data_IF_296242486356
#
_entry.id   IF_296242486356
#
_cell.length_a   1.000
_cell.length_b   1.000
_cell.length_c   1.000
_cell.angle_alpha   90.00
_cell.angle_beta   90.00
_cell.angle_gamma   90.00
#
_symmetry.space_group_name_H-M   'P 1'
#
loop_
_entity.id
_entity.type
_entity.pdbx_description
1 polymer ?
#
# COMPACT_ATOMS: atom_id res chain seq x y z
N UNK A 1 -11.69 -12.39 22.79
CA UNK A 1 -10.73 -11.56 22.79
C UNK A 1 -10.98 -10.62 21.59
N UNK A 2 -11.41 -11.12 20.21
CA UNK A 2 -11.53 -10.08 19.27
C UNK A 2 -13.11 -9.10 18.97
N UNK A 3 -13.74 -8.93 20.26
CA UNK A 3 -14.45 -8.27 20.01
C UNK A 3 -14.77 -6.69 20.35
N UNK A 4 -13.54 -6.50 20.99
CA UNK A 4 -13.18 -4.74 20.71
C UNK A 4 -13.19 -4.74 19.41
N UNK A 5 -12.22 -5.33 18.49
CA UNK A 5 -12.36 -4.91 16.83
C UNK A 5 -13.96 -5.24 16.70
N UNK A 6 -14.72 -5.91 16.37
CA UNK A 6 -15.71 -6.30 16.06
C UNK A 6 -16.72 -4.81 16.37
N UNK A 7 -16.66 -4.23 17.78
CA UNK A 7 -17.15 -3.30 18.31
C UNK A 7 -17.17 -1.80 17.48
N UNK A 8 -15.88 -1.88 17.20
CA UNK A 8 -15.11 -0.51 16.72
C UNK A 8 -15.90 -0.65 15.56
N UNK A 9 -15.66 -1.62 14.37
CA UNK A 9 -15.87 -1.73 13.32
C UNK A 9 -17.59 -1.58 13.32
N UNK A 10 -18.21 -2.23 14.18
CA UNK A 10 -19.89 -1.73 14.05
C UNK A 10 -20.32 -0.13 14.10
N UNK A 11 -19.59 0.39 15.33
CA UNK A 11 -19.46 1.65 15.27
C UNK A 11 -19.07 2.60 14.68
N UNK A 12 -18.04 2.36 13.54
CA UNK A 12 -17.43 3.09 13.09
C UNK A 12 -18.18 3.29 11.35
N UNK A 13 -18.97 2.22 10.91
CA UNK A 13 -19.70 1.67 10.10
C UNK A 13 -21.20 2.61 10.54
N UNK A 14 -21.74 2.23 11.28
CA UNK A 14 -23.20 2.98 12.34
C UNK A 14 -22.77 4.73 12.08
N UNK A 15 -22.01 5.01 12.65
CA UNK A 15 -21.30 6.44 12.65
C UNK A 15 -21.18 6.83 11.23
N UNK A 16 -21.19 6.01 10.02
CA UNK A 16 -20.93 6.39 8.86
C UNK A 16 -19.50 6.83 8.51
N UNK A 17 -18.47 6.01 9.00
CA UNK A 17 -16.85 6.62 8.56
C UNK A 17 -16.45 6.07 7.52
N UNK A 18 -17.22 4.96 6.82
CA UNK A 18 -17.08 4.53 5.73
C UNK A 18 -17.90 3.48 5.34
N UNK A 19 -18.62 3.45 4.23
CA UNK A 19 -19.42 1.95 3.79
C UNK A 19 -19.55 0.51 4.65
N UNK A 20 -18.15 0.40 4.33
CA UNK A 20 -18.15 -1.26 4.68
C UNK A 20 -16.34 -1.27 4.38
N UNK A 21 -15.99 -2.27 5.20
CA UNK A 21 -14.90 -2.70 5.33
C UNK A 21 -14.34 -4.34 6.01
N UNK A 22 -13.08 -4.92 5.22
CA UNK A 22 -12.64 -5.91 5.64
C UNK A 22 -11.41 -6.40 6.61
N UNK A 23 -11.43 -6.81 7.17
CA UNK A 23 -10.29 -6.90 8.56
C UNK A 23 -9.82 -8.44 8.21
N UNK A 24 -8.42 -8.71 9.07
CA UNK A 24 -7.66 -9.72 9.11
C UNK A 24 -6.30 -9.60 9.89
N UNK A 25 -6.37 -10.35 10.80
CA UNK A 25 -5.06 -10.26 11.69
C UNK A 25 -4.33 -11.66 11.21
N UNK A 26 -2.88 -12.20 12.02
CA UNK A 26 -2.67 -13.37 11.83
C UNK A 26 -1.42 -13.10 12.63
N UNK A 27 -0.40 -14.06 12.86
CA UNK A 27 0.68 -14.56 13.18
C UNK A 27 1.50 -15.40 12.26
N UNK A 28 2.84 -15.11 11.85
CA UNK A 28 3.63 -16.08 11.34
C UNK A 28 2.91 -16.83 9.99
N UNK A 29 2.40 -16.38 9.19
CA UNK A 29 1.28 -17.04 8.29
C UNK A 29 -0.40 -17.69 8.46
N UNK A 30 -0.39 -17.48 10.35
CA UNK A 30 -1.87 -18.26 10.20
C UNK A 30 -2.60 -17.09 10.74
N UNK A 31 -4.02 -16.96 9.97
CA UNK A 31 -4.82 -16.14 10.13
C UNK A 31 -5.06 -16.64 11.52
N UNK A 32 -5.82 -15.71 12.31
CA UNK A 32 -6.46 -15.67 13.68
C UNK A 32 -7.47 -15.01 14.08
N UNK A 33 -7.98 -14.12 13.21
CA UNK A 33 -8.95 -13.18 13.01
C UNK A 33 -9.30 -12.86 11.63
N UNK A 34 -10.88 -12.82 11.40
CA UNK A 34 -10.93 -11.90 10.00
C UNK A 34 -12.33 -11.26 10.23
N UNK A 35 -13.54 -10.51 9.85
CA UNK A 35 -14.23 -9.91 9.75
C UNK A 35 -14.67 -9.09 8.72
N UNK A 36 -16.18 -9.16 7.93
CA UNK A 36 -15.78 -8.59 6.67
C UNK A 36 -17.28 -7.75 7.08
N UNK A 37 -17.84 -6.47 7.28
CA UNK A 37 -19.07 -5.63 7.70
C UNK A 37 -19.25 -4.59 6.63
N UNK A 38 -20.81 -4.44 6.71
CA UNK A 38 -20.64 -2.59 6.15
C UNK A 38 -21.33 -3.42 4.58
N UNK A 39 -21.38 -2.81 3.39
CA UNK A 39 -21.80 -2.11 2.42
C UNK A 39 -21.40 -1.82 1.52
N UNK A 40 -21.07 -2.19 0.12
CA UNK A 40 -20.75 -1.43 -1.23
C UNK A 40 -20.56 -0.24 -1.18
N UNK A 41 -21.66 0.51 -1.09
CA UNK A 41 -22.09 1.83 -1.28
C UNK A 41 -22.87 2.46 0.12
N UNK A 42 -23.11 3.46 0.53
CA UNK A 42 -23.56 3.77 1.37
C UNK A 42 -25.16 3.90 0.98
N UNK A 43 -26.09 3.78 2.18
CA UNK A 43 -27.60 3.35 2.02
C UNK A 43 -27.87 2.26 0.73
N UNK A 44 -26.62 1.25 0.39
CA UNK A 44 -27.07 -0.12 -0.61
C UNK A 44 -27.21 -1.08 0.23
N UNK A 45 -28.06 -2.14 -0.37
CA UNK A 45 -28.07 -2.88 -0.28
C UNK A 45 -27.35 -4.45 -0.48
N UNK A 46 -26.49 -3.54 -1.13
CA UNK A 46 -25.19 -4.80 -2.05
C UNK A 46 -23.73 -4.88 -0.36
N UNK A 47 -24.38 -6.01 0.22
CA UNK A 47 -23.23 -6.46 1.29
C UNK A 47 -21.52 -6.33 0.65
N UNK A 48 -20.61 -6.27 1.51
CA UNK A 48 -19.26 -6.61 1.56
C UNK A 48 -19.44 -8.07 1.58
N UNK A 49 -18.05 -8.66 0.69
CA UNK A 49 -18.00 -9.82 1.31
C UNK A 49 -16.31 -9.85 1.36
N UNK A 50 -16.09 -11.62 1.65
CA UNK A 50 -14.75 -11.33 1.48
C UNK A 50 -13.80 -11.63 0.10
N UNK A 51 -14.63 -12.07 -0.90
CA UNK A 51 -14.29 -11.41 -2.32
C UNK A 51 -14.30 -10.29 -2.86
N UNK A 52 -14.62 -8.72 -2.16
CA UNK A 52 -15.00 -7.87 -2.62
C UNK A 52 -13.67 -7.27 -2.76
N UNK A 53 -13.28 -6.68 -3.83
CA UNK A 53 -12.18 -5.83 -4.45
C UNK A 53 -12.34 -4.37 -3.82
N UNK A 54 -11.26 -4.04 -3.31
CA UNK A 54 -11.36 -2.73 -2.60
C UNK A 54 -10.35 -1.80 -3.68
N UNK A 55 -10.38 -0.15 -4.16
CA UNK A 55 -9.39 0.49 -4.26
C UNK A 55 -8.15 0.32 -2.99
N UNK A 56 -6.87 0.46 -3.09
CA UNK A 56 -6.35 0.57 -2.25
C UNK A 56 -5.34 1.68 -2.09
N UNK A 57 -5.47 2.09 -3.22
CA UNK A 57 -4.59 4.03 -3.32
C UNK A 57 -3.24 3.53 -3.26
N UNK A 58 -2.52 4.20 -2.34
CA UNK A 58 -1.07 4.29 -2.33
C UNK A 58 -0.58 2.47 -1.70
N UNK A 59 -1.23 1.47 -1.07
CA UNK A 59 -0.34 0.52 -0.93
C UNK A 59 -0.13 -0.25 -2.25
N UNK A 60 -0.82 -0.16 -3.44
CA UNK A 60 -0.22 0.13 -4.91
C UNK A 60 1.82 -0.21 -4.20
N UNK A 61 1.99 0.50 -3.77
CA UNK A 61 3.65 1.05 -3.72
C UNK A 61 4.33 0.02 -2.81
N UNK A 62 3.95 -0.58 -1.94
CA UNK A 62 4.18 -2.13 -1.37
C UNK A 62 3.89 -3.55 -1.55
N UNK A 63 2.67 -3.55 -2.32
CA UNK A 63 1.80 -4.01 -3.05
C UNK A 63 2.34 -5.23 -4.39
N UNK A 64 3.30 -4.26 -5.15
CA UNK A 64 3.52 -3.90 -6.42
C UNK A 64 4.91 -3.56 -6.50
N UNK A 65 4.89 -2.34 -6.32
CA UNK A 65 6.13 -1.51 -6.74
C UNK A 65 7.01 -1.94 -6.48
N UNK A 66 7.23 -1.53 -5.06
CA UNK A 66 8.37 -2.26 -4.04
C UNK A 66 8.53 -3.66 -3.85
N UNK A 67 7.68 -4.94 -3.82
CA UNK A 67 7.72 -5.77 -4.31
C UNK A 67 8.76 -6.57 -5.87
N UNK A 68 8.73 -5.28 -7.25
CA UNK A 68 9.06 -5.65 -8.19
C UNK A 68 10.32 -5.26 -8.16
N UNK A 69 10.81 -4.22 -7.32
CA UNK A 69 11.96 -3.33 -7.36
C UNK A 69 13.16 -4.57 -6.89
N UNK A 70 12.65 -5.19 -4.94
CA UNK A 70 13.20 -5.73 -4.80
C UNK A 70 13.43 -7.16 -5.76
N UNK A 71 12.70 -7.87 -6.41
CA UNK A 71 12.83 -9.03 -7.61
C UNK A 71 14.16 -8.55 -8.65
N UNK A 72 14.02 -7.35 -8.65
CA UNK A 72 14.81 -6.74 -9.88
C UNK A 72 16.47 -6.41 -9.14
N UNK A 73 16.37 -6.19 -8.04
CA UNK A 73 17.69 -5.96 -6.64
C UNK A 73 17.67 -8.10 -6.86
N UNK A 74 16.92 -8.88 -6.49
CA UNK A 74 17.10 -9.96 -6.78
C UNK A 74 17.53 -11.08 -7.69
N UNK A 75 17.93 -10.32 -8.97
CA UNK A 75 17.54 -10.57 -10.48
C UNK A 75 19.07 -9.95 -10.96
N UNK A 76 19.65 -9.19 -10.28
CA UNK A 76 20.75 -7.85 -10.63
C UNK A 76 20.59 -7.02 -11.94
N UNK A 77 19.62 -6.62 -11.87
CA UNK A 77 18.64 -5.94 -12.85
C UNK A 77 18.95 -4.13 -12.70
N UNK A 78 18.74 -4.08 -11.01
CA UNK A 78 19.21 -2.89 -10.76
C UNK A 78 19.89 -2.86 -9.47
N UNK A 79 20.10 -1.79 -8.90
CA UNK A 79 20.29 -1.75 -7.09
C UNK A 79 19.84 -0.70 -6.95
N UNK A 80 19.47 -0.29 -5.43
CA UNK A 80 19.17 0.30 -4.76
C UNK A 80 19.95 1.86 -4.75
N UNK A 81 21.30 1.86 -5.40
CA UNK A 81 22.24 3.05 -5.45
C UNK A 81 22.32 3.01 -6.95
N UNK A 82 21.58 2.55 -7.82
CA UNK A 82 21.55 2.96 -9.13
C UNK A 82 20.54 4.10 -9.58
N UNK A 83 20.84 5.37 -9.78
CA UNK A 83 20.42 6.51 -10.62
C UNK A 83 19.31 6.70 -11.63
N UNK A 84 18.28 6.99 -11.55
CA UNK A 84 17.08 7.30 -12.60
C UNK A 84 17.67 7.26 -13.90
N UNK A 85 18.74 7.93 -14.32
CA UNK A 85 19.31 8.66 -15.41
C UNK A 85 19.80 7.29 -15.89
N UNK A 86 19.94 5.98 -15.83
CA UNK A 86 20.76 4.83 -15.98
C UNK A 86 19.59 4.26 -16.71
N UNK A 87 18.21 4.16 -16.39
CA UNK A 87 16.84 3.70 -16.98
C UNK A 87 16.26 4.39 -17.93
N UNK A 88 15.89 5.67 -17.30
CA UNK A 88 15.10 6.52 -18.11
C UNK A 88 16.19 7.59 -19.16
N UNK A 89 15.18 7.82 -20.33
CA UNK A 89 16.08 9.04 -21.22
C UNK A 89 15.75 10.13 -20.80
N UNK A 90 16.32 11.14 -21.19
CA UNK A 90 16.16 12.91 -20.76
C UNK A 90 16.11 13.09 -19.42
N UNK A 91 16.62 12.39 -18.33
CA UNK A 91 16.52 12.98 -16.75
C UNK A 91 17.51 14.31 -16.73
N UNK A 92 16.60 15.32 -16.16
CA UNK A 92 17.47 17.01 -16.03
C UNK A 92 18.16 16.66 -14.93
N UNK A 93 19.12 17.37 -14.96
CA UNK A 93 20.52 17.57 -14.09
C UNK A 93 19.96 17.43 -12.68
N UNK A 94 19.07 18.40 -12.29
CA UNK A 94 18.95 18.34 -11.39
C UNK A 94 17.85 17.43 -10.50
N UNK A 95 18.00 16.17 -11.28
CA UNK A 95 17.02 14.92 -10.66
C UNK A 95 17.96 13.44 -11.48
N UNK A 96 19.46 13.48 -11.79
CA UNK A 96 20.39 12.75 -12.32
C UNK A 96 20.71 11.73 -11.12
N UNK A 97 20.82 12.65 -10.32
CA UNK A 97 21.34 12.04 -9.21
C UNK A 97 20.66 10.97 -8.18
N UNK A 98 19.29 11.01 -8.26
CA UNK A 98 17.91 10.44 -7.67
C UNK A 98 18.65 9.09 -7.75
N UNK A 99 18.27 8.60 -7.18
CA UNK A 99 18.66 6.65 -7.10
C UNK A 99 17.34 5.91 -6.45
N UNK A 100 16.88 4.71 -6.93
CA UNK A 100 16.43 3.95 -6.61
C UNK A 100 15.90 4.42 -4.82
N UNK A 101 17.14 4.16 -4.48
CA UNK A 101 16.78 3.87 -3.00
C UNK A 101 15.69 5.27 -2.14
N UNK A 102 16.30 6.29 -2.63
CA UNK A 102 15.54 7.87 -2.57
C UNK A 102 14.05 7.66 -2.94
N UNK A 103 13.87 6.73 -3.81
CA UNK A 103 12.38 6.60 -4.34
C UNK A 103 11.35 6.13 -3.09
N UNK A 104 12.36 5.05 -2.88
CA UNK A 104 11.42 3.96 -1.87
C UNK A 104 11.65 4.82 -0.46
N UNK A 105 12.40 5.37 -0.08
CA UNK A 105 12.24 5.99 0.86
C UNK A 105 11.58 7.61 1.03
N UNK A 106 11.14 7.85 -0.07
CA UNK A 106 10.38 8.51 -0.24
C UNK A 106 11.74 10.24 -0.01
N UNK A 107 12.83 10.08 -0.01
CA UNK A 107 13.57 11.35 0.31
C UNK A 107 14.25 11.32 -1.29
N UNK A 108 13.72 11.52 -2.36
CA UNK A 108 14.04 11.68 -3.70
C UNK A 108 13.83 13.41 -3.88
N UNK A 109 13.47 14.22 -2.99
CA UNK A 109 12.70 16.07 -3.16
C UNK A 109 11.88 16.44 -4.33
N UNK A 110 11.24 14.67 -4.60
CA UNK A 110 10.13 15.43 -5.18
C UNK A 110 8.66 15.63 -4.55
N UNK A 111 8.25 16.71 -5.69
CA UNK A 111 6.65 17.50 -4.83
C UNK A 111 5.66 16.32 -4.59
N UNK A 112 5.01 16.15 -3.48
CA UNK A 112 3.91 15.76 -3.08
C UNK A 112 2.90 16.42 -3.81
N UNK A 113 2.81 17.55 -4.57
CA UNK A 113 1.69 17.91 -4.80
C UNK A 113 2.14 18.13 -6.82
N UNK A 114 1.70 17.15 -7.52
CA UNK A 114 1.40 17.04 -9.03
C UNK A 114 0.04 16.53 -9.95
N UNK A 115 -0.20 16.83 -10.67
CA UNK A 115 -1.02 16.30 -11.13
C UNK A 115 -0.83 16.67 -13.25
N UNK A 116 -0.69 15.15 -13.29
CA UNK A 116 -0.23 14.56 -14.62
C UNK A 116 -1.48 15.66 -15.69
N UNK A 117 -2.95 15.53 -15.49
CA UNK A 117 -3.78 16.17 -15.84
C UNK A 117 -3.72 17.65 -16.28
N UNK A 118 -2.52 18.42 -15.39
CA UNK A 118 -2.55 19.73 -15.77
C UNK A 118 -0.72 19.97 -16.06
N UNK A 119 0.20 19.44 -15.95
CA UNK A 119 1.43 18.75 -16.54
C UNK A 119 1.80 18.41 -17.70
N UNK A 120 0.65 17.06 -18.49
CA UNK A 120 1.03 16.55 -19.16
C UNK A 120 0.04 16.95 -20.30
N UNK A 121 1.21 16.36 -21.70
CA UNK A 121 -0.07 16.82 -22.96
C UNK A 121 -0.97 15.42 -23.05
N UNK A 122 -0.71 14.47 -22.64
CA UNK A 122 -1.18 13.46 -23.05
C UNK A 122 -0.91 12.27 -22.07
N UNK A 123 -0.93 11.09 -21.74
CA UNK A 123 -0.45 9.78 -21.36
C UNK A 123 1.08 9.27 -22.23
N UNK A 124 1.32 9.89 -22.48
CA UNK A 124 2.84 9.70 -23.42
C UNK A 124 3.76 10.40 -22.95
N UNK A 125 3.30 12.10 -22.66
CA UNK A 125 3.94 12.76 -22.24
C UNK A 125 4.16 12.95 -20.61
N UNK A 126 3.25 12.08 -19.76
CA UNK A 126 3.51 11.60 -18.65
C UNK A 126 4.92 11.38 -17.88
N UNK A 127 5.66 10.93 -18.10
CA UNK A 127 7.19 10.57 -17.71
C UNK A 127 7.69 11.96 -17.75
N UNK A 128 7.67 12.88 -18.97
CA UNK A 128 8.49 13.94 -19.02
C UNK A 128 7.98 15.24 -18.66
N UNK A 129 6.74 15.10 -18.64
CA UNK A 129 5.88 16.37 -17.33
C UNK A 129 6.38 16.07 -15.99
N UNK A 130 6.88 14.94 -15.58
CA UNK A 130 7.01 14.37 -13.82
C UNK A 130 8.50 14.82 -14.02
N UNK A 131 9.35 14.53 -15.10
CA UNK A 131 10.76 14.87 -14.80
C UNK A 131 10.79 16.31 -15.12
N UNK A 132 10.16 17.02 -16.02
CA UNK A 132 10.15 18.36 -15.78
C UNK A 132 9.78 19.33 -14.50
N UNK A 133 8.51 18.69 -14.04
CA UNK A 133 8.34 19.25 -12.44
C UNK A 133 9.51 19.40 -11.74
N UNK A 134 9.62 21.24 -10.73
CA UNK A 134 11.08 21.13 -9.72
C UNK A 134 10.79 20.04 -8.74
N UNK A 135 11.97 19.85 -8.44
CA UNK A 135 12.04 19.34 -6.77
C UNK A 135 11.31 20.41 -5.78
N UNK A 136 10.53 19.95 -4.79
CA UNK A 136 9.81 20.38 -3.70
C UNK A 136 10.95 20.90 -2.49
N UNK A 137 11.93 19.82 -2.72
CA UNK A 137 13.66 20.02 -2.04
C UNK A 137 14.80 19.65 -2.16
N UNK A 138 15.49 19.95 -1.40
CA UNK A 138 16.68 18.96 -2.20
C UNK A 138 16.89 17.54 -1.89
N UNK A 139 17.46 16.34 -2.76
CA UNK A 139 17.52 15.04 -3.19
C UNK A 139 18.37 14.84 -1.70
N UNK A 140 17.39 13.83 -0.83
CA UNK A 140 18.31 13.42 0.25
C UNK A 140 17.80 14.31 1.23
N UNK A 141 17.66 15.30 1.57
CA UNK A 141 17.54 16.03 2.23
C UNK A 141 16.52 16.35 3.65
N UNK A 142 15.05 15.26 3.45
CA UNK A 142 14.14 15.25 3.98
C UNK A 142 13.20 14.08 3.69
N UNK A 143 12.39 13.49 4.26
CA UNK A 143 11.46 12.52 4.34
C UNK A 143 10.07 13.42 3.58
N UNK A 144 9.51 13.11 2.80
CA UNK A 144 8.70 13.63 2.00
C UNK A 144 7.24 12.79 1.26
N UNK A 145 6.21 12.46 2.20
CA UNK A 145 5.44 11.39 1.11
C UNK A 145 4.59 11.80 0.15
N UNK A 146 5.19 11.46 -1.16
CA UNK A 146 4.78 11.65 -2.46
C UNK A 146 4.61 10.40 -3.39
N UNK A 147 3.73 10.73 -3.99
CA UNK A 147 3.03 9.79 -5.12
C UNK A 147 4.05 9.93 -6.19
N UNK A 148 4.95 10.68 -6.49
CA UNK A 148 5.63 11.01 -8.19
C UNK A 148 6.86 9.86 -7.71
N UNK A 149 7.01 9.73 -6.15
CA UNK A 149 8.74 8.59 -6.52
C UNK A 149 8.25 7.09 -6.41
N UNK A 150 7.33 6.77 -6.50
CA UNK A 150 6.37 5.77 -6.79
C UNK A 150 6.20 6.00 -8.38
N UNK A 151 5.67 7.19 -8.80
CA UNK A 151 4.70 7.07 -10.17
C UNK A 151 6.38 6.75 -11.24
N UNK A 152 7.11 7.54 -10.27
CA UNK A 152 8.81 7.45 -11.42
C UNK A 152 9.03 5.60 -11.61
N UNK A 153 8.86 4.97 -10.25
CA UNK A 153 9.43 3.88 -10.02
C UNK A 153 8.55 2.63 -10.74
N UNK A 154 7.64 3.43 -11.33
CA UNK A 154 6.58 2.30 -12.23
C UNK A 154 6.99 2.33 -13.42
N UNK A 155 7.34 3.75 -13.86
CA UNK A 155 8.40 3.90 -15.15
C UNK A 155 9.28 3.16 -15.95
N UNK A 156 10.34 3.36 -14.34
CA UNK A 156 11.70 2.26 -14.43
C UNK A 156 11.38 1.09 -14.75
N UNK A 157 10.41 0.43 -14.19
CA UNK A 157 10.74 -0.67 -13.86
C UNK A 157 9.98 -1.40 -14.89
N UNK A 158 8.81 -0.56 -15.68
CA UNK A 158 8.71 -0.78 -17.91
C UNK A 158 9.89 -0.54 -18.23
N UNK A 159 10.80 -0.41 -17.91
CA UNK A 159 11.97 -0.30 -18.55
C UNK A 159 12.97 -1.53 -18.10
N UNK A 160 12.96 -1.63 -17.09
CA UNK A 160 13.94 -2.93 -16.35
C UNK A 160 13.70 -4.24 -16.57
N UNK A 161 11.99 -4.29 -16.56
CA UNK A 161 11.29 -5.81 -17.49
C UNK A 161 11.00 -5.53 -18.42
N UNK A 162 10.83 -5.15 -19.73
CA UNK A 162 10.71 -4.75 -20.91
C UNK A 162 9.09 -4.83 -21.05
N UNK A 163 8.19 -4.68 -20.22
CA UNK A 163 6.56 -5.20 -19.93
C UNK A 163 6.14 -4.18 -19.72
N UNK A 164 5.04 -3.39 -19.65
CA UNK A 164 3.71 -3.12 -19.01
C UNK A 164 3.71 -3.08 -17.22
N UNK A 165 3.76 -2.42 -17.08
CA UNK A 165 3.56 -2.34 -15.10
C UNK A 165 2.61 -3.55 -15.00
N UNK A 166 1.22 -3.72 -15.16
CA UNK A 166 0.39 -4.05 -14.74
C UNK A 166 0.59 -6.17 -15.19
N UNK A 167 1.56 -6.41 -16.46
CA UNK A 167 1.82 -7.27 -16.70
C UNK A 167 2.82 -8.24 -15.47
N UNK A 168 3.75 -7.07 -15.52
CA UNK A 168 5.39 -7.42 -14.47
C UNK A 168 4.46 -7.58 -13.30
N UNK A 169 3.90 -6.49 -12.36
CA UNK A 169 2.81 -7.23 -11.32
C UNK A 169 2.37 -8.55 -11.54
N UNK A 170 1.45 -8.94 -12.33
CA UNK A 170 1.04 -9.91 -12.89
C UNK A 170 1.86 -11.12 -12.71
N UNK A 171 2.91 -10.84 -13.42
CA UNK A 171 3.95 -12.03 -13.55
C UNK A 171 5.13 -12.53 -12.69
N UNK A 172 4.96 -11.21 -11.58
CA UNK A 172 6.49 -11.42 -10.59
C UNK A 172 6.49 -11.11 -9.41
N UNK A 173 4.40 -11.25 -9.11
CA UNK A 173 4.06 -10.62 -8.11
C UNK A 173 2.48 -11.41 -7.91
N UNK A 174 1.61 -11.22 -8.33
CA UNK A 174 0.47 -11.79 -8.00
C UNK A 174 0.34 -12.87 -8.36
N UNK A 175 1.26 -13.62 -9.43
CA UNK A 175 0.72 -14.67 -9.91
C UNK A 175 1.33 -15.87 -8.97
N UNK A 176 2.61 -15.20 -8.56
CA UNK A 176 3.52 -16.35 -7.65
C UNK A 176 3.23 -16.43 -5.92
N UNK A 177 2.32 -14.95 -5.47
CA UNK A 177 1.56 -15.33 -4.49
C UNK A 177 0.38 -15.84 -4.27
N UNK A 178 -0.42 -16.31 -5.51
CA UNK A 178 -1.78 -16.66 -5.81
C UNK A 178 -2.37 -15.72 -5.18
N UNK A 179 -2.28 -14.23 -5.38
CA UNK A 179 -3.31 -13.16 -5.47
C UNK A 179 -4.19 -12.77 -6.53
N UNK A 180 -5.02 -13.84 -6.82
CA UNK A 180 -5.77 -14.31 -8.10
C UNK A 180 -6.52 -12.97 -8.47
N UNK A 181 -7.44 -12.33 -7.36
CA UNK A 181 -8.13 -11.02 -7.03
C UNK A 181 -7.80 -9.85 -7.51
N UNK A 182 -6.08 -9.89 -7.05
CA UNK A 182 -5.44 -8.51 -6.68
C UNK A 182 -4.94 -7.88 -8.35
N UNK A 183 -5.25 -6.84 -8.53
CA UNK A 183 -5.07 -6.16 -10.29
C UNK A 183 -5.51 -4.59 -10.21
N UNK A 184 -5.16 -4.40 -11.47
CA UNK A 184 -5.34 -2.89 -11.81
C UNK A 184 -6.80 -3.39 -12.79
N UNK A 185 -7.64 -1.77 -12.53
CA UNK A 185 -9.00 -1.98 -13.43
C UNK A 185 -9.82 -3.20 -13.59
N UNK A 186 -10.12 -3.75 -12.35
CA UNK A 186 -11.14 -4.92 -11.87
C UNK A 186 -12.43 -5.07 -12.68
N UNK A 187 -13.03 -6.14 -13.33
CA UNK A 187 -14.78 -5.80 -13.44
C UNK A 187 -15.56 -6.62 -12.45
N UNK A 188 -17.00 -6.65 -12.63
CA UNK A 188 -17.28 -6.94 -11.88
C UNK A 188 -18.57 -6.07 -10.81
N UNK A 189 -19.00 -7.11 -10.10
CA UNK A 189 -20.23 -6.96 -9.09
C UNK A 189 -19.96 -6.57 -7.70
N UNK A 190 -18.45 -7.63 -7.66
CA UNK A 190 -17.35 -7.38 -6.05
C UNK A 190 -16.72 -6.51 -5.90
N UNK A 191 -16.52 -5.38 -6.86
CA UNK A 191 -15.77 -4.71 -6.49
C UNK A 191 -16.52 -2.64 -5.73
N UNK A 192 -16.09 -3.06 -4.69
CA UNK A 192 -16.46 -1.69 -4.22
C UNK A 192 -15.96 -0.18 -4.86
N UNK A 193 -16.62 0.51 -5.10
CA UNK A 193 -16.74 1.63 -6.00
C UNK A 193 -16.33 2.59 -4.95
N UNK A 194 -15.13 3.48 -5.94
CA UNK A 194 -14.72 4.77 -5.14
C UNK A 194 -16.07 5.71 -5.14
N UNK A 195 -15.40 6.90 -5.07
CA UNK A 195 -16.62 8.28 -5.56
C UNK A 195 -16.39 8.38 -6.70
N UNK A 196 -15.77 8.32 -7.63
CA UNK A 196 -15.61 8.40 -9.02
C UNK A 196 -16.96 8.28 -9.91
N UNK A 197 -17.80 8.78 -10.41
CA UNK A 197 -19.34 9.26 -11.30
C UNK A 197 -18.47 9.07 -12.66
N UNK A 198 -19.25 8.49 -13.54
CA UNK A 198 -19.28 9.18 -15.02
C UNK A 198 -20.28 10.53 -15.64
N UNK A 199 -20.29 10.75 -16.73
CA UNK A 199 -21.00 12.14 -16.94
C UNK A 199 -22.76 11.69 -16.73
N UNK A 200 -23.24 11.00 -16.36
CA UNK A 200 -24.67 10.53 -16.09
C UNK A 200 -24.33 9.96 -14.42
N UNK A 201 -23.23 10.90 -13.53
CA UNK A 201 -23.77 10.32 -12.20
C UNK A 201 -23.99 8.82 -11.62
N UNK A 202 -23.20 7.90 -12.14
CA UNK A 202 -23.24 6.65 -12.31
C UNK A 202 -21.63 6.04 -11.72
N UNK A 203 -21.37 5.20 -10.43
CA UNK A 203 -20.50 5.64 -10.04
C UNK A 203 -19.65 4.17 -10.89
N UNK A 204 -18.61 4.11 -11.04
CA UNK A 204 -17.33 3.62 -11.69
C UNK A 204 -16.77 2.66 -10.65
N UNK A 205 -17.22 1.46 -10.80
CA UNK A 205 -16.34 -0.05 -10.06
C UNK A 205 -15.28 0.19 -10.83
N UNK A 206 -14.21 0.01 -10.54
CA UNK A 206 -13.03 -0.48 -10.79
C UNK A 206 -12.22 0.65 -11.31
N UNK A 207 -12.44 1.79 -11.60
CA UNK A 207 -11.97 3.09 -11.28
C UNK A 207 -11.17 4.04 -10.24
N UNK A 208 -9.96 3.93 -10.30
CA UNK A 208 -9.60 4.19 -9.20
C UNK A 208 -9.70 5.94 -8.44
N UNK A 209 -9.64 6.21 -7.45
CA UNK A 209 -9.92 7.53 -6.75
C UNK A 209 -9.06 8.69 -7.04
N UNK A 210 -7.61 7.71 -7.21
CA UNK A 210 -5.86 9.09 -7.79
C UNK A 210 -6.30 9.40 -9.11
N UNK A 211 -5.90 10.99 -9.43
CA UNK A 211 -6.31 11.49 -10.61
C UNK A 211 -5.23 11.01 -11.77
N UNK A 212 -3.57 10.10 -11.12
CA UNK A 212 -2.94 10.48 -11.97
C UNK A 212 -2.75 8.97 -12.17
N UNK A 213 -3.31 8.58 -11.44
CA UNK A 213 -3.53 6.68 -11.69
C UNK A 213 -4.45 6.39 -12.63
N UNK A 214 -5.94 7.57 -12.82
CA UNK A 214 -7.00 7.52 -14.01
C UNK A 214 -6.38 7.96 -15.28
N UNK A 215 -5.52 9.32 -15.18
CA UNK A 215 -4.59 9.60 -16.59
C UNK A 215 -3.93 8.90 -17.13
N UNK A 216 -3.23 7.91 -16.56
CA UNK A 216 -2.18 6.78 -17.05
C UNK A 216 -3.47 5.54 -17.26
N UNK A 217 -5.38 5.68 -17.65
CA UNK A 217 -5.56 4.33 -17.82
C UNK A 217 -5.87 3.57 -16.40
N UNK A 218 -5.63 4.23 -15.92
CA UNK A 218 -5.68 3.09 -13.79
C UNK A 218 -4.58 2.27 -13.44
N UNK A 219 -3.23 2.39 -14.40
CA UNK A 219 -2.34 1.79 -14.26
C UNK A 219 -1.02 2.72 -13.64
N UNK A 220 -0.72 2.57 -12.51
CA UNK A 220 0.26 3.28 -12.18
C UNK A 220 1.27 2.60 -10.65
N UNK A 221 2.13 2.81 -10.79
CA UNK A 221 3.13 2.37 -9.53
C UNK A 221 3.13 2.89 -8.41
N UNK A 222 2.39 4.31 -8.03
CA UNK A 222 1.92 4.76 -6.54
C UNK A 222 0.69 4.70 -6.22
N UNK A 223 -0.52 4.36 -7.35
CA UNK A 223 -2.09 3.83 -7.01
C UNK A 223 -2.60 2.64 -8.51
N UNK A 224 -3.65 2.98 -8.13
CA UNK A 224 -4.37 2.05 -9.31
C UNK A 224 -4.65 0.54 -8.59
N UNK A 225 -4.22 -0.03 -7.96
CA UNK A 225 -4.67 -1.36 -7.20
C UNK A 225 -5.81 -1.52 -6.43
N UNK A 226 -6.13 -2.81 -6.66
CA UNK A 226 -7.31 -3.13 -6.23
C UNK A 226 -7.15 -4.78 -5.64
N UNK A 227 -7.34 -4.94 -4.52
CA UNK A 227 -7.24 -6.45 -4.01
C UNK A 227 -8.17 -6.84 -2.96
N UNK A 228 -8.82 -7.74 -2.90
CA UNK A 228 -9.31 -8.51 -1.47
C UNK A 228 -8.96 -8.58 -0.40
N UNK A 229 -9.28 -9.20 0.90
CA UNK A 229 -8.73 -9.27 1.92
C UNK A 229 -8.10 -10.53 1.44
N UNK A 230 -8.49 -12.01 1.03
CA UNK A 230 -7.56 -12.58 1.10
C UNK A 230 -6.13 -12.48 0.52
N UNK A 231 -6.31 -11.87 -0.98
CA UNK A 231 -4.58 -11.82 -1.40
C UNK A 231 -4.06 -10.53 -0.95
N UNK A 232 -4.40 -9.22 0.01
CA UNK A 232 -3.69 -8.61 0.33
C UNK A 232 -3.49 -9.31 2.28
N UNK A 233 -3.96 -10.48 2.58
CA UNK A 233 -3.49 -11.54 3.72
C UNK A 233 -2.42 -11.97 3.94
N UNK A 234 -2.69 -13.02 2.41
CA UNK A 234 -1.56 -13.82 1.52
C UNK A 234 -0.06 -12.95 1.37
N UNK A 235 -0.45 -11.13 1.29
CA UNK A 235 1.11 -10.92 0.80
C UNK A 235 1.13 -10.65 2.37
N UNK A 236 0.85 -9.92 3.24
CA UNK A 236 0.96 -9.88 4.60
C UNK A 236 1.81 -10.77 5.50
N UNK A 237 1.07 -12.21 5.18
CA UNK A 237 1.87 -13.13 5.77
C UNK A 237 3.07 -13.56 5.36
N UNK A 238 3.37 -13.51 4.20
CA UNK A 238 4.49 -13.37 3.10
C UNK A 238 5.91 -13.09 3.88
N UNK A 239 5.50 -11.58 4.04
CA UNK A 239 5.85 -10.18 5.08
C UNK A 239 6.25 -11.08 6.75
N UNK A 240 5.31 -11.42 7.46
CA UNK A 240 5.55 -11.80 8.34
C UNK A 240 6.52 -13.13 8.71
N UNK A 241 6.57 -14.03 7.67
CA UNK A 241 7.71 -15.50 7.27
C UNK A 241 8.55 -14.69 6.81
N UNK A 242 9.26 -13.72 7.05
CA UNK A 242 10.49 -12.73 6.14
C UNK A 242 10.77 -13.27 4.78
N UNK A 243 9.64 -12.96 3.69
CA UNK A 243 9.64 -13.97 2.56
C UNK A 243 9.16 -14.62 1.83
N UNK A 244 8.79 -15.72 3.28
CA UNK A 244 8.62 -17.02 2.58
C UNK A 244 7.08 -16.95 2.45
N UNK A 245 6.54 -18.91 1.72
CA UNK A 245 5.16 -19.19 1.06
C UNK A 245 5.41 -20.13 1.88
N UNK A 246 4.28 -20.66 1.53
CA UNK A 246 3.69 -22.27 1.32
C UNK A 246 4.63 -22.96 0.22
N UNK A 247 5.02 -22.25 -1.07
CA UNK A 247 5.42 -22.98 -2.10
C UNK A 247 7.03 -21.98 -2.42
N UNK A 248 7.82 -21.93 -1.27
CA UNK A 248 9.05 -21.27 -1.31
C UNK A 248 9.77 -20.31 -0.71
N UNK A 249 10.26 -19.55 -1.40
CA UNK A 249 10.71 -18.26 -1.28
C UNK A 249 10.52 -17.85 -2.12
N UNK A 250 9.21 -16.51 -2.11
CA UNK A 250 8.75 -15.10 -2.39
C UNK A 250 10.12 -14.14 -2.92
N UNK A 251 10.42 -13.53 -1.66
CA UNK A 251 11.11 -12.63 -1.50
C UNK A 251 12.65 -13.28 -0.67
N UNK A 252 13.70 -13.08 -0.46
CA UNK A 252 15.15 -13.74 0.33
C UNK A 252 14.68 -12.56 1.48
N UNK A 253 15.12 -13.25 2.73
CA UNK A 253 15.29 -12.70 3.76
C UNK A 253 15.76 -11.46 4.11
N UNK A 254 16.46 -11.32 3.52
CA UNK A 254 17.77 -9.97 3.53
C UNK A 254 16.88 -8.74 2.24
N UNK A 255 16.06 -9.34 1.77
CA UNK A 255 15.41 -8.07 0.95
C UNK A 255 13.88 -7.77 2.13
N UNK A 256 13.24 -8.91 2.62
CA UNK A 256 12.11 -8.23 3.57
C UNK A 256 13.29 -7.53 4.57
N UNK A 257 14.14 -7.87 5.03
CA UNK A 257 15.14 -7.01 5.77
C UNK A 257 15.17 -5.48 5.67
N UNK A 258 15.57 -5.22 3.93
CA UNK A 258 15.47 -3.81 3.54
C UNK A 258 14.54 -3.64 3.72
N UNK A 259 13.08 -3.90 3.70
CA UNK A 259 11.94 -3.22 3.05
C UNK A 259 11.57 -2.79 4.73
N UNK A 260 12.06 -3.63 6.03
CA UNK A 260 11.53 -3.73 6.93
C UNK A 260 12.26 -2.57 8.18
N UNK A 261 13.42 -2.13 7.76
CA UNK A 261 14.73 -1.83 8.38
C UNK A 261 14.14 -0.07 7.99
N UNK A 262 14.82 1.07 9.19
CA UNK A 262 15.02 2.32 8.70
C UNK A 262 15.79 2.39 8.06
N UNK A 263 15.69 3.03 7.31
CA UNK A 263 16.74 3.78 6.22
C UNK A 263 17.21 5.32 5.96
N UNK A 264 16.03 6.02 6.70
CA UNK A 264 16.27 7.44 7.02
C UNK A 264 16.58 7.87 8.19
N UNK A 265 17.39 7.05 9.07
CA UNK A 265 18.14 7.75 10.43
C UNK A 265 18.77 9.08 10.14
N UNK A 266 18.09 9.69 11.36
CA UNK A 266 18.45 11.46 11.66
C UNK A 266 17.36 12.08 10.97
N UNK A 267 16.28 11.93 9.85
CA UNK A 267 15.68 12.28 9.26
C UNK A 267 14.17 12.70 9.46
N UNK A 268 13.22 13.32 9.44
CA UNK A 268 12.27 13.60 9.83
C UNK A 268 11.21 12.54 10.42
N UNK A 269 11.26 11.37 9.44
CA UNK A 269 10.87 10.46 9.76
C UNK A 269 11.14 9.39 9.19
N UNK A 270 10.40 7.88 9.90
CA UNK A 270 11.47 6.75 10.09
C UNK A 270 10.95 5.85 8.53
N UNK A 271 11.63 5.60 7.55
CA UNK A 271 11.07 4.56 6.59
C UNK A 271 12.24 3.67 6.27
N UNK A 272 11.14 2.54 5.73
CA UNK A 272 12.21 1.62 5.10
C UNK A 272 11.93 2.10 3.81
N UNK A 273 11.99 0.44 2.83
CA UNK A 273 11.49 0.36 1.05
C UNK A 273 9.99 0.75 1.31
N UNK A 274 9.35 1.69 0.84
CA UNK A 274 8.32 1.77 0.73
C UNK A 274 7.45 1.88 1.73
N UNK A 275 7.61 1.29 3.63
CA UNK A 275 6.91 1.34 4.34
C UNK A 275 7.43 2.54 5.51
N UNK A 276 6.25 2.94 6.16
CA UNK A 276 6.96 4.00 7.49
C UNK A 276 7.41 3.07 8.24
N UNK A 277 8.33 3.03 9.55
CA UNK A 277 8.88 2.01 10.88
C UNK A 277 8.10 2.68 11.69
N UNK A 278 7.83 1.94 12.67
CA UNK A 278 6.88 2.70 13.90
C UNK A 278 7.92 3.76 14.75
N UNK A 279 9.26 3.30 14.71
CA UNK A 279 10.10 4.37 15.70
C UNK A 279 10.10 5.69 15.79
N UNK A 280 9.46 5.97 17.01
CA UNK A 280 9.34 7.38 17.76
C UNK A 280 7.61 8.23 16.43
N UNK A 281 6.47 7.84 17.08
CA UNK A 281 5.12 8.42 16.53
C UNK A 281 5.08 8.19 14.92
N UNK A 282 5.12 6.97 15.11
CA UNK A 282 4.14 6.89 13.33
C UNK A 282 2.61 6.98 14.04
N UNK A 283 1.65 7.89 13.82
CA UNK A 283 0.16 7.74 14.58
C UNK A 283 -0.40 6.71 14.03
N UNK A 284 -0.61 6.00 12.69
CA UNK A 284 -1.26 5.20 12.01
C UNK A 284 -1.51 3.90 12.88
N UNK A 285 -0.23 3.16 13.11
CA UNK A 285 0.28 1.74 13.75
C UNK A 285 -0.70 1.68 15.35
N UNK A 286 -0.80 2.74 15.87
CA UNK A 286 -1.41 2.99 17.59
C UNK A 286 0.25 2.75 18.18
N UNK A 287 -0.41 2.89 19.44
CA UNK A 287 0.50 2.70 20.90
C UNK A 287 0.83 1.85 21.07
N UNK A 288 0.47 0.75 20.84
CA UNK A 288 0.18 -0.76 21.80
C UNK A 288 1.38 -1.75 20.71
N UNK A 289 1.79 -1.17 19.13
CA UNK A 289 2.72 -1.59 18.41
C UNK A 289 3.91 -1.40 18.60
N UNK A 290 4.80 -2.79 17.94
CA UNK A 290 6.44 -2.66 19.12
C UNK A 290 6.80 -1.67 18.25
N UNK A 291 8.11 -1.39 18.17
CA UNK A 291 9.00 -0.01 17.86
C UNK A 291 9.76 0.01 16.56
N UNK A 292 9.63 -1.50 15.90
CA UNK A 292 10.23 -2.20 15.08
C UNK A 292 9.21 -2.21 13.79
N UNK A 293 7.86 -2.38 14.62
CA UNK A 293 6.40 -2.55 13.57
C UNK A 293 6.61 -1.75 12.40
N UNK A 294 6.37 -2.27 11.01
CA UNK A 294 6.19 -1.48 9.80
C UNK A 294 4.90 -2.03 8.87
N UNK A 295 4.47 -0.57 8.11
CA UNK A 295 3.11 -0.91 7.80
C UNK A 295 3.15 0.57 6.60
N UNK A 296 2.17 0.32 6.27
CA UNK A 296 1.69 1.69 4.84
C UNK A 296 0.39 1.49 4.88
N UNK A 297 -0.46 2.41 5.24
CA UNK A 297 -2.12 3.15 4.88
C UNK A 297 -2.05 4.34 3.30
N UNK A 298 -3.52 3.66 2.94
CA UNK A 298 -3.72 5.03 2.01
C UNK A 298 -4.27 6.31 2.93
N UNK A 299 -4.29 7.05 2.71
CA UNK A 299 -5.25 8.11 3.29
C UNK A 299 -6.46 8.30 2.59
N UNK A 300 -6.53 7.73 1.48
CA UNK A 300 -7.98 8.62 0.50
C UNK A 300 -8.79 6.99 1.03
N UNK A 301 -7.98 5.80 0.76
CA UNK A 301 -8.95 4.62 0.90
C UNK A 301 -9.14 4.34 2.32
N UNK A 302 -8.20 4.42 3.30
CA UNK A 302 -8.29 4.51 4.58
C UNK A 302 -7.65 2.65 5.05
N UNK A 303 -7.30 1.78 3.67
CA UNK A 303 -6.86 0.80 3.79
C UNK A 303 -5.59 0.69 4.30
N UNK A 304 -4.61 -0.40 5.06
CA UNK A 304 -3.63 -0.56 5.55
C UNK A 304 -3.13 -1.87 5.61
N UNK A 305 -1.76 -2.13 5.31
CA UNK A 305 -1.08 -3.05 5.71
C UNK A 305 0.05 -2.90 7.06
N UNK A 306 0.08 -3.78 8.33
CA UNK A 306 1.20 -3.45 9.24
C UNK A 306 1.76 -5.15 9.66
N UNK A 307 2.92 -4.96 9.97
CA UNK A 307 3.73 -6.32 10.20
C UNK A 307 4.78 -5.55 11.45
N UNK A 308 4.80 -6.64 12.52
CA UNK A 308 5.46 -6.66 13.91
C UNK A 308 6.62 -7.43 13.29
N UNK A 309 7.61 -7.59 12.98
CA UNK A 309 8.90 -8.63 13.11
C UNK A 309 9.09 -9.06 14.20
N UNK A 310 8.84 -8.56 15.37
CA UNK A 310 9.00 -9.21 16.85
C UNK A 310 8.63 -10.49 17.20
N UNK A 311 6.80 -10.68 16.60
CA UNK A 311 6.46 -11.81 17.02
C UNK A 311 5.83 -11.92 15.78
N UNK A 312 6.30 -11.44 13.99
CA UNK A 312 5.70 -12.14 13.38
C UNK A 312 3.79 -12.02 13.12
N UNK A 313 3.37 -10.45 14.30
CA UNK A 313 2.20 -10.43 13.72
C UNK A 313 1.90 -9.38 12.93
N UNK A 314 0.85 -9.85 11.82
CA UNK A 314 0.29 -8.79 10.82
C UNK A 314 -1.07 -8.45 10.79
N UNK A 315 -1.34 -7.05 10.58
CA UNK A 315 -2.90 -6.71 10.11
C UNK A 315 -3.30 -6.54 8.75
N UNK A 316 -4.01 -6.71 7.85
CA UNK A 316 -4.91 -6.26 6.96
C UNK A 316 -6.14 -5.43 7.16
N UNK A 317 -6.36 -4.09 6.60
CA UNK A 317 -7.52 -3.33 6.94
C UNK A 317 -7.64 -3.01 5.72
N UNK A 318 -8.96 -3.32 4.41
CA UNK A 318 -9.64 -2.91 3.90
C UNK A 318 -10.47 -2.35 3.94
N UNK A 319 -10.83 -0.56 3.61
CA UNK A 319 -12.35 -0.12 3.88
C UNK A 319 -12.52 0.73 2.37
N UNK A 320 -13.68 1.05 2.64
CA UNK A 320 -14.14 1.31 1.05
C UNK A 320 -13.93 3.71 1.36
N UNK A 321 -13.32 3.86 2.05
CA UNK A 321 -13.18 5.24 2.69
C UNK A 321 -12.71 6.56 1.15
N UNK A 322 -12.28 5.65 0.09
CA UNK A 322 -12.64 5.90 -0.98
C UNK A 322 -14.07 6.51 -1.94
N UNK A 323 -15.08 6.17 -1.33
CA UNK A 323 -16.02 6.50 -1.41
C UNK A 323 -16.87 7.49 -0.33
N UNK A 324 -16.22 7.53 0.47
CA UNK A 324 -16.68 8.71 1.58
C UNK A 324 -15.38 9.57 1.74
N UNK A 325 -14.70 9.99 1.01
CA UNK A 325 -13.49 11.46 1.37
C UNK A 325 -13.95 12.17 2.36
N UNK A 326 -14.62 12.76 2.20
CA UNK A 326 -15.30 13.63 3.05
C UNK A 326 -15.08 13.46 4.90
N UNK A 327 -15.33 11.83 5.37
CA UNK A 327 -15.12 11.48 6.42
C UNK A 327 -13.77 10.52 6.44
N UNK A 328 -12.28 10.92 6.10
CA UNK A 328 -11.31 10.89 6.35
C UNK A 328 -10.76 10.92 7.82
N UNK A 329 -11.01 11.54 8.89
CA UNK A 329 -10.41 11.69 9.71
C UNK A 329 -11.09 10.96 10.78
N UNK A 330 -12.58 10.38 10.65
CA UNK A 330 -13.28 9.17 11.09
C UNK A 330 -12.26 7.95 11.05
N UNK A 331 -11.96 7.62 9.65
CA UNK A 331 -11.32 6.42 9.49
C UNK A 331 -10.55 6.40 9.72
N UNK A 332 -9.77 7.56 10.03
CA UNK A 332 -7.93 7.64 10.48
C UNK A 332 -8.05 7.39 11.81
N UNK A 333 -8.84 7.74 12.74
CA UNK A 333 -9.55 7.35 14.18
C UNK A 333 -9.67 5.86 14.02
N UNK A 334 -10.64 5.54 13.47
CA UNK A 334 -11.04 3.70 13.42
C UNK A 334 -9.74 3.26 13.26
N UNK A 335 -8.70 3.69 12.02
CA UNK A 335 -7.87 2.90 12.11
C UNK A 335 -6.83 2.51 13.29
N UNK A 336 -6.62 3.25 13.82
CA UNK A 336 -5.55 3.59 14.65
C UNK A 336 -6.39 2.68 15.89
N UNK A 337 -7.90 2.69 15.99
CA UNK A 337 -8.08 2.08 17.43
C UNK A 337 -8.11 0.49 16.88
N UNK A 338 -8.36 0.08 15.47
CA UNK A 338 -8.73 -1.03 15.50
C UNK A 338 -7.16 -1.40 15.10
N UNK A 339 -6.06 -0.89 14.81
CA UNK A 339 -5.34 -1.30 15.14
C UNK A 339 -4.23 -2.11 16.21
N UNK A 340 -4.12 -1.17 17.70
CA UNK A 340 -4.65 -1.20 18.86
C UNK A 340 -4.85 -2.77 19.38
N UNK A 341 -6.41 -2.43 19.31
CA UNK A 341 -6.89 -3.70 19.78
C UNK A 341 -6.90 -5.21 19.29
N UNK A 342 -6.80 -4.60 17.74
CA UNK A 342 -6.35 -6.34 17.47
C UNK A 342 -5.03 -6.50 17.72
N UNK A 343 -4.07 -5.68 18.01
CA UNK A 343 -2.81 -6.74 18.39
C UNK A 343 -2.69 -6.62 20.52
N UNK A 344 -3.44 -5.63 20.90
CA UNK A 344 -3.82 -6.39 21.82
C UNK A 344 -4.63 -7.82 21.87
N UNK A 345 -5.62 -7.83 21.48
CA UNK A 345 -6.23 -8.95 21.31
C UNK A 345 -5.27 -10.21 21.30
N UNK A 346 -4.31 -9.74 20.29
CA UNK A 346 -3.48 -11.48 19.80
C UNK A 346 -2.43 -11.31 21.00
N UNK A 347 -1.94 -10.37 22.04
CA UNK A 347 -1.18 -10.50 23.05
C UNK A 347 -1.93 -11.28 23.95
N UNK A 348 -2.97 -11.15 24.31
CA UNK A 348 -4.03 -11.81 25.20
C UNK A 348 -4.13 -13.14 24.62
N UNK A 349 -4.20 -13.48 23.18
CA UNK A 349 -4.19 -15.13 23.02
C UNK A 349 -3.09 -15.85 23.41
N UNK A 350 -2.04 -14.91 23.14
CA UNK A 350 -0.40 -15.96 23.76
C UNK A 350 -0.55 -15.55 24.95
N UNK A 351 -0.19 -14.87 25.92
CA UNK A 351 -0.28 -14.79 27.22
C UNK A 351 -0.95 -15.65 27.49
N UNK A 352 -2.68 -16.31 27.43
CA UNK A 352 -2.77 -17.25 27.96
C UNK A 352 -2.95 -18.72 27.51
N UNK A 353 -2.20 -18.74 26.56
CA UNK A 353 -1.31 -20.17 26.40
C UNK A 353 0.24 -20.40 27.26
N UNK A 354 0.58 -19.05 27.48
CA UNK A 354 2.34 -19.21 28.14
C UNK A 354 1.93 -19.60 29.79
N UNK A 355 0.52 -19.14 30.47
CA UNK A 355 0.01 -19.20 32.25
C UNK A 355 -0.59 -20.79 31.78
N UNK A 356 -0.89 -21.80 30.77
CA UNK A 356 -1.15 -22.95 30.90
C UNK A 356 -0.18 -23.88 30.92
N UNK A 357 1.26 -23.71 30.32
CA UNK A 357 2.25 -24.47 30.23
C UNK A 357 2.80 -24.50 30.98
#
# INVERSE_FOLDING_TARGET
MWNAVDRLLEKAIGENAFPGCAIAAGQRGKVLYTNVSGYLVRDGERLVKHSTRYDVGALTQVLVTMPLCMIAVERGLLGPEDTVDRFLPEVPADKKTITVAQLLTQTSGLSPHFLLQEEARSDKDALGALLRHPLASPVGGKVSDSGMGFLLLGFLLEKVFDMPLDEAAKRFVTAPLHMNHTGYLPSGSDVAPTSIRDDNGVLQPGCPLDGNARFLHGVAGHSGLFTNLEDATRFASMLSLNGRTEDGVFLSQRAVHLVSTERTRGMNAARGYGFHITKRQNPFLGMLWPSDGYGLRDPASGSAIAVSPLDGFFTVVLMNGAYTPANRAEGERFLRQCLNAAYAAFQHENGAEDCEA
#
